data_IF_613418884876
#
_entry.id   IF_613418884876
#
_cell.length_a   1.000
_cell.length_b   1.000
_cell.length_c   1.000
_cell.angle_alpha   90.00
_cell.angle_beta   90.00
_cell.angle_gamma   90.00
#
_symmetry.space_group_name_H-M   'P 1'
#
loop_
_entity.id
_entity.type
_entity.pdbx_description
1 polymer ?
#
# COMPACT_ATOMS: atom_id res chain seq x y z
N UNK A 1 -11.57 32.02 -3.56
CA UNK A 1 -12.24 31.15 -2.70
C UNK A 1 -11.98 29.48 -3.38
N UNK A 2 -10.91 28.70 -2.49
CA UNK A 2 -10.98 27.58 -2.74
C UNK A 2 -11.86 26.68 -2.28
N UNK A 3 -12.37 26.06 -3.41
CA UNK A 3 -13.57 25.08 -2.40
C UNK A 3 -12.30 23.38 -2.06
N UNK A 4 -13.05 23.65 -0.16
CA UNK A 4 -12.27 22.62 0.63
C UNK A 4 -13.46 21.41 0.71
N UNK A 5 -12.86 20.82 -0.35
CA UNK A 5 -13.48 19.40 -0.04
C UNK A 5 -13.45 18.61 0.92
N UNK A 6 -14.88 18.55 1.83
CA UNK A 6 -14.52 17.80 3.18
C UNK A 6 -15.32 16.54 2.53
N UNK A 7 -14.23 15.63 2.59
CA UNK A 7 -13.83 13.84 2.53
C UNK A 7 -15.14 13.53 3.57
N UNK A 8 -16.04 13.28 2.79
CA UNK A 8 -16.89 12.64 3.30
C UNK A 8 -17.01 10.83 4.01
N UNK A 9 -17.48 10.42 4.74
CA UNK A 9 -17.71 9.23 5.38
C UNK A 9 -17.69 8.13 4.53
N UNK A 10 -17.98 8.39 2.99
CA UNK A 10 -17.61 7.26 2.13
C UNK A 10 -16.05 7.60 1.46
N UNK A 11 -15.43 8.20 1.54
CA UNK A 11 -14.27 8.44 1.41
C UNK A 11 -13.17 7.53 1.95
N UNK A 12 -13.14 7.57 3.34
CA UNK A 12 -12.55 7.20 4.29
C UNK A 12 -12.33 5.25 3.80
N UNK A 13 -13.53 4.80 3.24
CA UNK A 13 -13.81 3.47 3.19
C UNK A 13 -13.42 2.85 2.15
N UNK A 14 -12.70 4.07 0.59
CA UNK A 14 -12.35 3.44 -0.15
C UNK A 14 -10.54 4.55 -0.09
N UNK A 15 -10.28 4.77 0.81
CA UNK A 15 -9.12 5.05 1.09
C UNK A 15 -8.38 3.67 1.17
N UNK A 16 -7.63 3.56 0.01
CA UNK A 16 -6.36 2.69 -0.34
C UNK A 16 -5.27 3.01 0.79
N UNK A 17 -4.65 2.40 1.85
CA UNK A 17 -3.79 3.19 2.95
C UNK A 17 -2.63 3.02 1.82
N UNK A 18 -1.35 3.64 1.43
CA UNK A 18 -0.38 3.08 0.72
C UNK A 18 0.42 3.02 2.28
N UNK A 19 1.44 1.86 2.03
CA UNK A 19 2.17 1.68 2.99
C UNK A 19 3.68 1.19 2.38
N UNK A 20 4.90 1.42 2.67
CA UNK A 20 6.52 1.71 2.40
C UNK A 20 6.60 -0.08 3.20
N UNK A 21 6.55 -1.05 1.78
CA UNK A 21 6.91 -2.62 2.68
C UNK A 21 8.50 -2.82 2.10
N UNK A 22 8.85 -3.13 3.52
CA UNK A 22 10.76 -3.99 2.80
C UNK A 22 10.67 -4.99 1.82
N UNK A 23 11.23 -4.60 0.94
CA UNK A 23 11.72 -6.08 -0.22
C UNK A 23 12.03 -7.61 0.62
N UNK A 24 11.04 -8.34 0.73
CA UNK A 24 11.84 -9.40 1.16
C UNK A 24 12.75 -10.29 0.29
N UNK A 25 13.01 -9.89 -1.13
CA UNK A 25 13.88 -10.45 -1.63
C UNK A 25 15.35 -9.76 -1.90
N UNK A 26 15.72 -8.17 -1.91
CA UNK A 26 16.82 -7.52 -1.33
C UNK A 26 16.88 -6.50 -0.06
N UNK A 27 16.35 -6.81 0.62
CA UNK A 27 15.71 -6.14 1.58
C UNK A 27 16.19 -4.76 1.88
N UNK A 28 15.34 -4.11 0.95
CA UNK A 28 15.35 -2.75 0.78
C UNK A 28 15.06 -1.96 1.73
N UNK A 29 14.58 -1.18 2.28
CA UNK A 29 13.78 -0.93 3.28
C UNK A 29 12.74 0.29 2.56
N UNK A 30 11.47 -0.09 2.78
CA UNK A 30 10.83 0.82 1.80
C UNK A 30 10.66 0.81 0.38
N UNK A 31 11.08 -0.41 -0.08
CA UNK A 31 11.53 -1.01 -1.53
C UNK A 31 10.52 -0.87 -2.69
N UNK A 32 9.16 -0.99 -1.66
CA UNK A 32 7.82 -1.25 -2.57
C UNK A 32 7.14 -0.80 -1.52
N UNK A 33 6.35 -0.40 -2.83
CA UNK A 33 5.00 0.76 -2.34
C UNK A 33 3.86 0.05 -2.63
N UNK A 34 3.36 -0.88 -1.25
CA UNK A 34 1.99 -1.67 -1.17
C UNK A 34 1.37 -0.57 -1.14
N UNK A 35 -0.38 -0.99 -2.31
CA UNK A 35 -1.62 -0.34 -1.71
C UNK A 35 -2.22 -1.41 -0.30
N UNK A 36 -2.37 -0.96 0.60
CA UNK A 36 -2.96 -1.98 1.65
C UNK A 36 -4.40 -1.54 2.00
N UNK A 37 -5.45 -2.45 1.43
CA UNK A 37 -6.83 -1.87 1.47
C UNK A 37 -6.93 -3.24 2.22
N UNK A 38 -7.81 -3.50 3.50
CA UNK A 38 -8.60 -4.01 4.91
C UNK A 38 -7.58 -5.05 5.20
N UNK A 39 -5.98 -4.81 5.22
CA UNK A 39 -4.82 -5.51 5.77
C UNK A 39 -4.10 -6.41 4.67
N UNK A 40 -5.02 -6.07 3.35
CA UNK A 40 -4.53 -7.06 1.77
C UNK A 40 -3.99 -5.87 0.92
N UNK A 41 -3.49 -6.60 0.07
CA UNK A 41 -2.83 -6.04 -1.01
C UNK A 41 -3.59 -5.82 -1.94
N UNK A 42 -4.21 -4.52 -2.31
CA UNK A 42 -5.02 -4.03 -3.41
C UNK A 42 -4.78 -4.28 -4.89
N UNK A 43 -3.29 -4.37 -5.05
CA UNK A 43 -2.91 -4.14 -6.23
C UNK A 43 -1.40 -4.40 -6.32
N UNK A 44 -0.62 -5.47 -7.12
CA UNK A 44 0.65 -6.01 -7.49
C UNK A 44 1.98 -4.37 -6.64
N UNK A 45 2.40 -4.56 -5.92
CA UNK A 45 3.28 -4.15 -5.30
C UNK A 45 4.76 -4.62 -6.40
N UNK A 46 5.45 -3.39 -6.71
CA UNK A 46 6.76 -3.37 -7.49
C UNK A 46 7.70 -3.07 -6.45
N UNK A 47 9.00 -3.77 -6.54
CA UNK A 47 10.23 -3.35 -5.64
C UNK A 47 10.97 -2.21 -6.73
N UNK A 48 11.33 -1.02 -6.19
CA UNK A 48 11.90 -0.60 -7.39
C UNK A 48 13.25 -0.78 -7.86
N UNK A 49 14.08 -1.35 -6.37
CA UNK A 49 15.26 -1.79 -6.83
C UNK A 49 15.64 -3.22 -7.51
N UNK A 50 14.94 -4.24 -6.81
CA UNK A 50 15.27 -5.04 -7.69
C UNK A 50 14.41 -5.78 -8.60
N UNK A 51 12.84 -4.74 -8.55
CA UNK A 51 11.86 -5.29 -9.24
C UNK A 51 11.18 -6.49 -8.87
N UNK A 52 11.54 -7.16 -7.80
CA UNK A 52 10.71 -8.11 -7.05
C UNK A 52 9.09 -7.65 -7.22
N UNK A 53 8.17 -8.56 -7.76
CA UNK A 53 6.71 -8.35 -7.87
C UNK A 53 6.23 -9.11 -6.35
N UNK A 54 5.39 -8.55 -5.83
CA UNK A 54 4.39 -8.73 -4.50
C UNK A 54 2.95 -8.73 -4.97
N UNK A 55 2.30 -10.16 -5.43
CA UNK A 55 1.29 -10.10 -6.12
C UNK A 55 0.33 -9.68 -4.87
N UNK A 56 -1.02 -9.22 -5.93
CA UNK A 56 -2.34 -8.94 -5.78
C UNK A 56 -2.58 -9.67 -4.43
N UNK A 57 -3.54 -9.09 -3.60
CA UNK A 57 -3.93 -10.46 -2.92
C UNK A 57 -3.18 -10.75 -1.69
N UNK A 58 -1.81 -10.40 -1.64
CA UNK A 58 -0.88 -11.02 -0.36
C UNK A 58 -1.36 -10.17 0.86
N UNK A 59 -2.00 -10.88 2.20
CA UNK A 59 -2.41 -10.74 3.24
C UNK A 59 -0.80 -10.29 4.01
N UNK A 60 -0.99 -9.01 4.44
CA UNK A 60 -0.12 -8.29 5.11
C UNK A 60 -0.76 -8.45 6.26
N UNK A 61 0.18 -8.71 7.16
CA UNK A 61 -0.09 -9.23 8.79
C UNK A 61 0.35 -7.50 9.39
N UNK A 62 -0.79 -7.02 9.80
CA UNK A 62 -0.38 -5.71 10.55
C UNK A 62 -0.08 -6.46 11.94
N UNK A 63 1.39 -5.85 12.32
CA UNK A 63 2.15 -6.27 13.06
C UNK A 63 1.77 -5.00 14.34
N UNK A 64 0.98 -5.37 15.19
CA UNK A 64 0.56 -4.60 16.08
C UNK A 64 1.70 -4.16 17.43
#
# INVERSE_FOLDING_TARGET
>A
MGKIEFANCQDVRNQKKIQELDCPHCHEPGGIEAFVKDGILAEDGVCDNCGYILPEGTELEEVE
#
